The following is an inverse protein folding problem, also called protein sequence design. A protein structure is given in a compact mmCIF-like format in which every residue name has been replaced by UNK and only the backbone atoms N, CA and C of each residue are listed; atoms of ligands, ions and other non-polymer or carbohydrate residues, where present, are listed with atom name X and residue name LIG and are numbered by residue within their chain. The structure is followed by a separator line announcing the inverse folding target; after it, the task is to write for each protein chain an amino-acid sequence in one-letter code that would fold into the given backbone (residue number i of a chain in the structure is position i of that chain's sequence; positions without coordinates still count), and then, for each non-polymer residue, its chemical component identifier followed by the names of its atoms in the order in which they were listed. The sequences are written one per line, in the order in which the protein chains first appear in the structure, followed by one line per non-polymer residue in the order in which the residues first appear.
data_IF_319765562916
#
_entry.id   IF_319765562916
#
_cell.length_a   1.000
_cell.length_b   1.000
_cell.length_c   1.000
_cell.angle_alpha   90.00
_cell.angle_beta   90.00
_cell.angle_gamma   90.00
#
_symmetry.space_group_name_H-M   'P 1'
#
loop_
_entity.id
_entity.type
_entity.pdbx_description
1 polymer ?
#
# COMPACT_ATOMS: atom_id res chain seq x y z
N UNK A 1 5.31 1.20 -19.03
CA UNK A 1 6.57 1.14 -19.86
C UNK A 1 7.23 2.23 -19.58
N UNK A 2 8.72 1.94 -20.16
CA UNK A 2 9.88 3.16 -19.72
C UNK A 2 10.54 2.97 -20.69
N UNK A 3 10.62 3.93 -21.43
CA UNK A 3 11.51 3.84 -22.56
C UNK A 3 13.03 4.88 -21.59
N UNK A 4 14.19 4.23 -21.05
CA UNK A 4 15.08 5.12 -20.31
C UNK A 4 16.11 5.88 -21.83
N UNK A 5 16.32 5.73 -22.58
CA UNK A 5 17.49 6.44 -23.56
C UNK A 5 16.43 7.97 -23.70
N UNK A 6 14.99 7.98 -24.13
CA UNK A 6 14.33 8.90 -24.47
C UNK A 6 13.37 9.49 -22.79
N UNK A 7 14.07 9.08 -21.93
CA UNK A 7 13.53 9.35 -20.67
C UNK A 7 11.24 9.21 -20.91
N UNK A 8 10.92 8.60 -21.55
CA UNK A 8 9.77 8.86 -21.70
C UNK A 8 8.61 7.62 -20.64
N UNK A 9 7.95 7.66 -19.83
CA UNK A 9 7.18 7.00 -19.27
C UNK A 9 5.68 6.49 -19.85
N UNK A 10 4.72 5.57 -19.72
CA UNK A 10 3.79 5.26 -20.08
C UNK A 10 3.39 4.37 -19.48
N UNK A 11 1.87 5.06 -18.55
CA UNK A 11 0.90 4.02 -17.84
C UNK A 11 0.58 2.81 -18.94
N UNK A 12 0.37 1.84 -18.90
CA UNK A 12 -0.54 0.74 -20.09
C UNK A 12 -1.23 0.15 -19.17
N UNK A 13 -2.07 -1.29 -19.84
CA UNK A 13 -3.18 -2.01 -19.33
C UNK A 13 -4.00 -1.66 -18.57
N UNK A 14 -5.09 -0.48 -19.42
CA UNK A 14 -6.32 -0.41 -18.43
C UNK A 14 -7.64 -1.15 -18.54
N UNK A 15 -7.12 -2.60 -18.25
CA UNK A 15 -8.21 -3.66 -18.64
C UNK A 15 -8.83 -3.50 -17.54
N UNK A 16 -8.40 -3.18 -15.83
CA UNK A 16 -9.16 -3.44 -14.96
C UNK A 16 -9.47 -1.87 -14.40
N UNK A 17 -9.34 -0.49 -14.67
CA UNK A 17 -9.60 0.34 -14.73
C UNK A 17 -11.04 1.10 -14.73
N UNK A 18 -11.55 1.57 -14.00
CA UNK A 18 -12.69 1.84 -13.61
C UNK A 18 -13.09 3.42 -13.58
N UNK A 19 -14.81 4.03 -13.72
CA UNK A 19 -15.48 4.92 -13.40
C UNK A 19 -15.27 5.14 -12.01
N UNK A 20 -15.27 6.12 -11.19
CA UNK A 20 -15.41 6.83 -9.84
C UNK A 20 -16.28 6.99 -10.24
N UNK A 21 -17.16 6.58 -9.08
CA UNK A 21 -19.27 7.68 -8.52
C UNK A 21 -19.16 7.22 -7.02
N UNK A 22 -18.99 8.24 -6.28
CA UNK A 22 -19.57 8.54 -4.52
C UNK A 22 -20.37 7.90 -4.33
N UNK A 23 -20.28 6.51 -3.68
CA UNK A 23 -21.33 5.82 -2.89
C UNK A 23 -20.83 4.10 -3.72
N UNK A 24 -20.81 4.24 -4.79
CA UNK A 24 -20.48 2.89 -5.39
C UNK A 24 -19.82 2.14 -5.00
N UNK A 25 -20.06 0.89 -4.47
CA UNK A 25 -19.06 -0.30 -4.03
C UNK A 25 -18.98 -1.15 -5.56
N UNK A 26 -17.17 -1.00 -5.35
CA UNK A 26 -16.52 -1.71 -5.98
C UNK A 26 -15.79 -3.03 -5.97
N UNK A 27 -16.20 -4.13 -6.80
CA UNK A 27 -14.95 -5.16 -6.51
C UNK A 27 -13.77 -5.42 -6.42
N UNK A 28 -12.99 -5.93 -5.19
CA UNK A 28 -12.06 -5.91 -4.19
C UNK A 28 -11.27 -6.83 -5.25
N UNK A 29 -11.20 -7.60 -5.85
CA UNK A 29 -10.78 -8.35 -6.66
C UNK A 29 -9.93 -7.85 -7.81
N UNK A 30 -9.63 -7.01 -7.52
CA UNK A 30 -8.44 -6.21 -8.21
C UNK A 30 -7.02 -6.13 -8.11
N UNK A 31 -6.01 -5.84 -9.33
CA UNK A 31 -4.35 -5.47 -9.12
C UNK A 31 -4.13 -7.05 -8.42
N UNK A 32 -2.46 -6.81 -8.92
CA UNK A 32 -1.56 -7.67 -8.35
C UNK A 32 -1.16 -7.76 -6.57
N UNK A 33 -1.11 -8.83 -6.43
CA UNK A 33 -1.27 -9.13 -4.96
C UNK A 33 -0.47 -8.09 -4.04
N UNK A 34 0.84 -7.88 -4.83
CA UNK A 34 1.76 -7.28 -3.56
C UNK A 34 1.55 -5.92 -3.61
N UNK A 35 0.64 -5.26 -4.55
CA UNK A 35 -0.19 -4.07 -4.80
C UNK A 35 -1.23 -3.43 -4.17
N UNK A 36 -1.88 -4.48 -3.35
CA UNK A 36 -3.27 -4.78 -2.93
C UNK A 36 -3.12 -3.71 -1.77
N UNK A 37 -4.14 -2.43 -1.86
CA UNK A 37 -4.27 -2.18 -0.73
C UNK A 37 -5.02 -2.59 0.41
N UNK A 38 -4.70 -1.91 1.66
CA UNK A 38 -5.68 -2.74 2.87
C UNK A 38 -7.02 -2.59 2.39
N UNK A 39 -7.70 -2.06 2.28
CA UNK A 39 -9.25 -1.84 1.30
C UNK A 39 -9.70 -3.03 1.35
N UNK A 40 -8.67 -3.69 -0.35
CA UNK A 40 -8.67 -4.69 -0.94
C UNK A 40 -8.74 -6.10 -0.01
N UNK A 41 -7.83 -5.96 1.22
CA UNK A 41 -7.55 -7.20 1.41
C UNK A 41 -8.56 -7.21 3.06
N UNK A 42 -9.69 -6.42 3.54
CA UNK A 42 -10.34 -6.48 4.52
C UNK A 42 -11.45 -5.92 3.87
N UNK A 43 -11.94 -6.47 2.43
CA UNK A 43 -12.95 -6.13 2.12
C UNK A 43 -14.23 -4.83 1.79
N UNK A 44 -13.21 -3.61 2.17
CA UNK A 44 -14.00 -2.48 2.20
C UNK A 44 -14.41 -2.21 0.47
N UNK A 45 -15.29 -2.02 0.28
CA UNK A 45 -16.00 -2.26 -1.30
C UNK A 45 -15.86 -0.85 -1.81
N UNK A 46 -16.11 0.47 -1.21
CA UNK A 46 -16.55 1.53 -1.36
C UNK A 46 -15.05 2.75 -1.58
N UNK A 47 -14.58 2.00 -2.17
CA UNK A 47 -12.68 2.52 -2.33
C UNK A 47 -12.67 3.41 -3.50
N UNK A 48 -11.32 4.18 -3.56
CA UNK A 48 -11.64 5.48 -4.28
C UNK A 48 -10.13 5.40 -5.03
N UNK A 49 -9.68 6.75 -5.84
CA UNK A 49 -8.37 6.84 -6.31
C UNK A 49 -6.94 6.46 -5.50
N UNK A 50 -7.36 6.74 -4.16
CA UNK A 50 -6.46 6.35 -2.74
C UNK A 50 -5.78 4.89 -3.22
N UNK A 51 -6.67 3.99 -3.86
CA UNK A 51 -6.28 2.69 -3.96
C UNK A 51 -4.70 2.50 -4.64
N UNK A 52 -4.57 3.46 -5.88
CA UNK A 52 -3.82 3.69 -6.69
C UNK A 52 -2.22 4.60 -5.76
N UNK A 53 -2.23 5.28 -4.87
CA UNK A 53 -1.48 5.70 -4.50
C UNK A 53 -1.06 4.83 -3.36
N UNK A 54 -1.84 3.53 -2.73
CA UNK A 54 -0.91 3.02 -2.07
C UNK A 54 0.29 1.80 -3.20
N UNK A 55 -0.57 1.45 -4.15
CA UNK A 55 0.18 0.97 -5.15
C UNK A 55 1.54 1.56 -5.45
N UNK A 56 1.83 2.59 -5.62
CA UNK A 56 2.17 3.52 -5.95
C UNK A 56 3.58 3.43 -5.03
N UNK A 57 2.99 3.73 -3.34
CA UNK A 57 4.09 3.50 -2.41
C UNK A 57 4.80 2.36 -1.86
N UNK A 58 3.67 1.21 -2.17
CA UNK A 58 4.37 -0.54 -2.56
C UNK A 58 5.65 -0.63 -3.68
N UNK A 59 5.37 -0.12 -4.78
CA UNK A 59 6.48 0.01 -5.84
C UNK A 59 7.06 1.09 -5.37
N UNK A 60 7.24 2.45 -5.15
CA UNK A 60 8.25 2.98 -4.59
C UNK A 60 9.12 2.60 -3.18
N UNK A 61 8.48 2.13 -2.51
CA UNK A 61 8.89 1.31 -1.32
C UNK A 61 9.96 -0.14 -1.69
N UNK A 62 9.49 -0.75 -2.83
CA UNK A 62 10.77 -1.77 -3.42
C UNK A 62 11.78 -1.26 -4.17
N UNK A 63 11.87 -0.12 -5.21
CA UNK A 63 12.99 0.52 -5.33
C UNK A 63 13.59 1.22 -4.55
N UNK A 64 13.22 2.23 -3.56
CA UNK A 64 14.14 2.66 -2.47
C UNK A 64 15.02 1.59 -1.33
N UNK A 65 14.29 0.52 -1.06
CA UNK A 65 14.70 -0.61 -0.30
C UNK A 65 15.16 -1.65 -1.15
N UNK A 66 15.51 -1.50 -2.68
CA UNK A 66 15.81 -2.58 -2.98
C UNK A 66 15.10 -3.73 -2.62
N UNK A 67 13.86 -3.80 -2.46
CA UNK A 67 13.41 -5.32 -2.08
C UNK A 67 12.04 -5.65 -2.76
N UNK A 68 12.37 -6.34 -3.86
CA UNK A 68 10.98 -6.86 -5.00
C UNK A 68 9.99 -7.85 -4.36
N UNK A 69 9.02 -8.29 -4.26
CA UNK A 69 8.28 -7.25 -3.98
C UNK A 69 8.28 -6.60 -2.08
N UNK A 70 7.84 -5.15 -2.22
CA UNK A 70 8.12 -4.72 -0.55
C UNK A 70 7.17 -5.16 0.38
N UNK A 71 5.91 -5.90 0.48
CA UNK A 71 4.92 -6.77 0.81
C UNK A 71 5.03 -7.75 0.07
N UNK A 72 5.67 -8.96 0.47
CA UNK A 72 6.00 -10.45 0.36
C UNK A 72 5.01 -11.60 0.51
N UNK A 73 3.25 -11.08 0.21
CA UNK A 73 2.51 -12.10 0.75
C UNK A 73 2.46 -13.48 -0.07
N UNK A 74 2.31 -14.67 0.44
CA UNK A 74 2.11 -16.23 0.03
C UNK A 74 0.22 -15.91 -0.74
N UNK A 75 -0.55 -15.25 -0.05
CA UNK A 75 -1.93 -15.18 -0.73
C UNK A 75 -2.20 -13.84 -0.02
N UNK A 76 -3.67 -13.39 -0.13
CA UNK A 76 -4.05 -12.06 0.45
C UNK A 76 -3.90 -12.24 1.93
N UNK A 77 -4.43 -13.16 2.91
CA UNK A 77 -4.36 -12.89 3.88
C UNK A 77 -3.19 -12.86 4.32
N UNK A 78 -2.06 -13.73 4.19
CA UNK A 78 -1.02 -13.10 4.46
C UNK A 78 -0.20 -11.82 3.92
N UNK A 79 -0.44 -11.38 2.76
CA UNK A 79 -0.71 -10.02 1.88
C UNK A 79 -1.02 -8.75 3.87
N UNK A 80 -2.25 -8.99 4.06
CA UNK A 80 -2.05 -8.23 5.03
C UNK A 80 -1.33 -8.41 6.55
N UNK A 81 -1.23 -9.61 6.52
CA UNK A 81 0.14 -9.79 7.91
C UNK A 81 1.32 -9.12 7.38
N UNK A 82 2.04 -9.45 6.07
CA UNK A 82 2.80 -8.63 5.82
C UNK A 82 2.83 -7.57 6.09
N UNK A 83 1.97 -6.45 5.79
CA UNK A 83 1.60 -5.32 6.17
C UNK A 83 1.19 -4.50 7.62
N UNK A 84 1.00 -5.63 7.90
CA UNK A 84 0.90 -5.50 9.95
C UNK A 84 1.96 -5.42 10.49
N UNK A 85 2.70 -6.50 9.80
CA UNK A 85 4.76 -6.58 10.45
C UNK A 85 5.10 -5.16 10.09
N UNK A 86 4.86 -4.76 9.54
CA UNK A 86 5.58 -3.22 9.43
C UNK A 86 4.48 -1.76 9.85
N UNK A 87 3.52 -1.40 9.33
CA UNK A 87 3.05 -0.47 9.62
C UNK A 87 2.44 -0.69 10.94
N UNK A 88 2.15 -2.00 12.03
CA UNK A 88 1.90 -2.41 12.60
C UNK A 88 0.33 -2.78 12.95
N UNK A 89 -0.14 -3.46 14.20
CA UNK A 89 -1.67 -3.63 14.18
C UNK A 89 -2.67 -2.44 14.80
N UNK A 90 -1.99 -1.68 15.59
CA UNK A 90 -2.49 -0.75 16.42
C UNK A 90 -3.20 0.31 15.84
N UNK A 91 -2.41 0.57 14.16
CA UNK A 91 -2.96 1.57 13.07
C UNK A 91 -4.05 0.59 12.50
N UNK A 92 -4.11 -0.47 12.42
CA UNK A 92 -5.13 -1.15 11.62
C UNK A 92 -6.25 -1.71 11.86
N UNK A 93 -5.81 -1.71 13.44
CA UNK A 93 -7.47 -1.73 14.35
C UNK A 93 -7.94 -0.53 14.44
N UNK A 94 -7.61 0.81 14.49
CA UNK A 94 -8.39 1.94 14.85
C UNK A 94 -8.90 2.06 13.22
N UNK A 95 -8.24 1.84 11.96
CA UNK A 95 -9.28 1.83 10.41
C UNK A 95 -10.33 0.81 10.19
N UNK A 96 -9.92 -0.61 11.11
CA UNK A 96 -10.93 -1.56 10.84
C UNK A 96 -12.67 -1.05 11.76
N UNK A 97 -12.33 -0.06 12.93
CA UNK A 97 -12.75 0.41 13.76
C UNK A 97 -13.91 1.68 13.23
N UNK A 98 -12.80 2.88 12.07
CA UNK A 98 -13.76 3.55 12.11
C UNK A 98 -14.56 3.54 10.76
N UNK A 99 -14.20 2.64 9.98
CA UNK A 99 -14.89 1.66 8.69
C UNK A 99 -16.07 0.25 9.22
N UNK A 100 -16.34 0.28 10.33
CA UNK A 100 -17.50 -0.80 10.91
C UNK A 100 -17.06 -2.25 10.49
N UNK A 101 -15.20 -2.57 10.16
CA UNK A 101 -15.27 -3.59 9.56
C UNK A 101 -14.62 -4.98 10.45
N UNK A 102 -15.31 -5.99 10.68
CA UNK A 102 -14.32 -7.33 10.89
C UNK A 102 -13.83 -7.85 10.55
N UNK A 103 -12.64 -8.38 10.93
CA UNK A 103 -11.55 -9.46 10.39
C UNK A 103 -12.24 -10.67 10.62
N UNK A 104 -12.24 -11.85 9.78
CA UNK A 104 -12.78 -13.22 9.76
C UNK A 104 -11.91 -13.91 11.21
N UNK A 105 -12.03 -14.86 12.35
CA UNK A 105 -11.67 -14.89 12.91
C UNK A 105 -9.92 -15.83 12.87
N UNK A 106 -9.89 -16.33 11.40
CA UNK A 106 -8.58 -16.46 11.65
C UNK A 106 -7.76 -15.82 10.81
N UNK A 107 -7.94 -14.83 10.04
CA UNK A 107 -7.52 -13.74 9.21
C UNK A 107 -6.96 -12.68 10.56
N UNK A 108 -7.47 -12.65 11.56
CA UNK A 108 -7.38 -11.96 12.91
C UNK A 108 -6.28 -12.33 13.31
N UNK A 109 -6.17 -13.99 14.15
CA UNK A 109 -5.08 -14.43 14.39
C UNK A 109 -4.02 -14.92 13.90
N UNK A 110 -4.28 -14.83 12.43
CA UNK A 110 -2.89 -15.09 11.54
C UNK A 110 -2.33 -13.18 11.63
N UNK A 111 -2.63 -12.41 11.79
CA UNK A 111 -2.25 -11.18 11.90
C UNK A 111 -1.38 -10.79 12.98
N UNK A 112 -2.08 -11.31 14.28
CA UNK A 112 -1.41 -11.07 15.34
C UNK A 112 -1.42 -9.59 16.23
N UNK A 113 -0.20 -9.39 17.00
CA UNK A 113 0.32 -7.88 17.08
C UNK A 113 1.44 -7.93 16.84
N UNK A 114 1.59 -6.76 15.96
CA UNK A 114 2.68 -6.20 15.54
C UNK A 114 3.09 -4.52 15.91
N UNK A 115 4.18 -4.38 16.53
CA UNK A 115 4.26 -2.53 16.50
C UNK A 115 4.60 -2.30 15.42
N UNK A 116 4.87 -0.35 14.79
CA UNK A 116 5.07 -0.14 13.66
C UNK A 116 6.67 -0.28 13.22
N UNK A 117 7.19 -0.68 12.66
CA UNK A 117 8.63 -0.97 12.44
C UNK A 117 9.19 0.99 11.30
N UNK A 118 9.85 1.18 12.37
CA UNK A 118 10.68 2.75 11.66
C UNK A 118 11.01 2.11 10.37
N UNK A 119 11.05 3.16 9.17
CA UNK A 119 11.41 2.85 7.66
C UNK A 119 13.24 2.80 7.66
N UNK A 120 13.96 3.22 8.96
CA UNK A 120 15.38 3.06 9.33
C UNK A 120 15.83 1.67 9.15
N UNK A 121 14.93 0.66 9.64
CA UNK A 121 14.86 -0.97 9.67
C UNK A 121 15.53 -1.42 8.17
N UNK A 122 14.96 -0.85 7.19
CA UNK A 122 15.07 -1.18 5.84
C UNK A 122 15.84 -1.15 5.06
N UNK A 123 16.87 0.11 5.64
CA UNK A 123 17.95 1.00 5.36
C UNK A 123 19.26 0.14 5.41
N UNK A 124 20.17 -0.25 4.57
CA UNK A 124 21.31 -0.92 4.25
C UNK A 124 22.69 -0.19 3.69
N UNK A 125 23.57 -1.17 3.67
CA UNK A 125 24.85 -0.78 2.67
C UNK A 125 24.60 -0.80 0.97
N UNK A 126 23.39 -1.28 0.73
CA UNK A 126 23.16 -1.61 -0.67
C UNK A 126 22.01 -0.84 -1.06
N UNK A 127 21.57 0.15 -0.49
CA UNK A 127 20.16 0.77 -0.44
C UNK A 127 20.19 2.49 0.08
N UNK A 128 21.09 2.57 1.50
CA UNK A 128 21.20 3.06 1.57
C UNK A 128 21.70 5.07 0.69
N UNK A 129 22.31 5.37 -0.67
CA UNK A 129 22.66 5.85 -1.53
C UNK A 129 20.90 6.39 -2.10
N UNK A 130 19.82 5.81 -2.00
CA UNK A 130 18.65 5.60 -2.53
C UNK A 130 17.33 6.83 -1.46
N UNK A 131 18.31 6.23 0.14
CA UNK A 131 16.94 7.05 1.09
C UNK A 131 17.81 8.59 1.32
N UNK A 132 16.65 8.97 1.54
CA UNK A 132 16.82 10.58 2.43
C UNK A 132 16.03 10.69 3.45
N UNK A 133 15.34 11.58 4.04
CA UNK A 133 14.54 11.62 4.99
C UNK A 133 13.31 12.23 4.18
N UNK A 134 13.35 13.19 3.03
CA UNK A 134 12.06 13.57 2.21
C UNK A 134 11.61 12.03 1.82
N UNK A 135 12.42 11.07 1.18
CA UNK A 135 12.10 9.90 0.35
C UNK A 135 11.35 8.90 1.45
N UNK A 136 11.70 9.26 2.78
CA UNK A 136 10.60 8.51 3.63
C UNK A 136 9.81 8.77 4.19
N UNK A 137 9.58 10.45 4.20
CA UNK A 137 8.36 11.22 4.72
C UNK A 137 7.29 10.83 3.68
N UNK A 138 7.69 11.20 2.27
CA UNK A 138 7.09 10.84 1.05
C UNK A 138 6.40 9.43 1.15
N UNK A 139 7.33 7.98 1.55
CA UNK A 139 6.76 6.85 1.54
C UNK A 139 5.64 7.10 2.70
N UNK A 140 5.67 7.59 3.81
CA UNK A 140 5.20 7.11 4.75
C UNK A 140 3.78 7.98 5.10
N UNK A 141 3.76 8.89 3.76
CA UNK A 141 2.31 9.53 3.45
C UNK A 141 1.54 8.72 2.47
N UNK A 142 1.92 7.88 1.93
CA UNK A 142 1.56 6.95 1.04
C UNK A 142 1.49 5.74 1.50
N UNK A 143 1.94 5.18 2.40
CA UNK A 143 1.63 3.76 3.10
C UNK A 143 0.67 3.91 4.45
N UNK A 144 -0.24 4.21 4.21
CA UNK A 144 -1.43 4.70 5.16
C UNK A 144 -2.49 3.25 4.68
N UNK A 145 -2.69 2.34 5.84
CA UNK A 145 -4.22 1.38 6.34
C UNK A 145 -5.16 2.61 5.81
N UNK A 146 -5.44 3.63 6.55
CA UNK A 146 -6.77 4.93 6.01
C UNK A 146 -6.26 5.06 4.73
N UNK A 147 -7.32 4.87 3.49
CA UNK A 147 -7.10 5.27 2.57
C UNK A 147 -7.04 7.06 2.13
N UNK A 148 -7.93 7.46 3.12
CA UNK A 148 -8.44 8.94 3.41
C UNK A 148 -7.45 9.20 3.87
N UNK A 149 -6.20 9.15 4.36
CA UNK A 149 -5.50 9.78 4.57
C UNK A 149 -3.56 9.76 4.11
N UNK A 150 -3.97 9.09 2.69
CA UNK A 150 -2.84 8.95 1.82
C UNK A 150 -2.75 10.78 1.31
N UNK A 151 -1.96 10.84 0.99
CA UNK A 151 -1.30 12.35 -0.62
C UNK A 151 -2.27 11.69 -1.75
N UNK A 152 -2.87 12.80 -2.33
CA UNK A 152 -3.56 12.84 -3.89
C UNK A 152 -2.57 12.83 -4.50
N UNK A 153 -3.09 12.21 -5.49
CA UNK A 153 -1.52 12.39 -6.68
C UNK A 153 -0.93 13.74 -6.77
N UNK A 154 -1.89 14.65 -7.25
CA UNK A 154 -1.52 16.34 -6.87
C UNK A 154 -0.56 16.59 -5.83
N UNK A 155 -1.10 16.19 -4.63
CA UNK A 155 -0.10 16.75 -3.25
C UNK A 155 1.04 15.97 -3.45
N UNK A 156 1.68 14.61 -3.80
CA UNK A 156 2.44 13.96 -4.19
C UNK A 156 3.51 14.78 -5.25
N UNK A 157 2.99 15.15 -5.71
CA UNK A 157 3.57 16.04 -7.15
C UNK A 157 4.60 17.39 -6.47
N UNK A 158 4.25 17.91 -5.16
CA UNK A 158 4.52 19.48 -4.91
C UNK A 158 5.89 19.20 -3.79
#
# INVERSE_FOLDING_TARGET
MIDHELRKLRLIDWGLAEFYHPGKEYNVRVASRYFKGPELLVDLQDYDYSLDMWSLGCMFAGMIFRKEPFFYGHDNHDQLVKIAKVLGTDELNAYLDKYHLELDPQLDALVGRHSRKPWSKFINADNQHLVSPETIDFLDKLLRYDHQDRLTAREAMV
#
